data_IF_743860661140
#
_entry.id   IF_743860661140
#
_cell.length_a   1.000
_cell.length_b   1.000
_cell.length_c   1.000
_cell.angle_alpha   90.00
_cell.angle_beta   90.00
_cell.angle_gamma   90.00
#
_symmetry.space_group_name_H-M   'P 1'
#
loop_
_entity.id
_entity.type
_entity.pdbx_description
1 polymer ?
#
# COMPACT_ATOMS: atom_id res chain seq x y z
N UNK A 1 31.07 26.20 -34.79
CA UNK A 1 30.00 24.50 -35.13
C UNK A 1 31.03 23.55 -34.14
N UNK A 2 32.20 23.24 -34.12
CA UNK A 2 32.84 21.95 -33.55
C UNK A 2 32.10 22.33 -31.98
N UNK A 3 32.44 23.34 -31.01
CA UNK A 3 31.96 23.36 -29.61
C UNK A 3 30.56 22.41 -29.26
N UNK A 4 29.78 23.20 -29.95
CA UNK A 4 28.67 22.98 -29.93
C UNK A 4 28.10 21.13 -29.69
N UNK A 5 28.84 20.86 -30.73
CA UNK A 5 28.77 19.41 -30.96
C UNK A 5 29.21 18.80 -29.36
N UNK A 6 30.21 19.01 -28.94
CA UNK A 6 30.66 18.45 -28.36
C UNK A 6 29.78 18.68 -27.00
N UNK A 7 29.39 19.90 -26.70
CA UNK A 7 28.51 19.78 -25.63
C UNK A 7 26.87 19.20 -26.14
N UNK A 8 26.31 18.89 -27.07
CA UNK A 8 25.31 18.24 -27.82
C UNK A 8 25.86 16.49 -26.89
N UNK A 9 26.84 16.03 -27.70
CA UNK A 9 27.36 15.12 -27.16
C UNK A 9 27.68 14.35 -25.75
N UNK A 10 28.07 15.59 -24.75
CA UNK A 10 27.80 15.71 -23.36
C UNK A 10 26.47 15.41 -22.85
N UNK A 11 25.39 16.19 -23.14
CA UNK A 11 24.10 16.18 -22.89
C UNK A 11 23.64 14.80 -23.59
N UNK A 12 23.67 14.17 -24.67
CA UNK A 12 23.11 12.94 -24.80
C UNK A 12 23.72 11.94 -23.86
N UNK A 13 25.06 11.57 -24.06
CA UNK A 13 25.28 10.82 -22.52
C UNK A 13 24.91 10.89 -21.57
N UNK A 14 25.02 12.02 -20.70
CA UNK A 14 24.16 12.15 -19.88
C UNK A 14 22.76 11.71 -19.47
N UNK A 15 22.23 11.94 -20.62
CA UNK A 15 20.90 11.47 -20.75
C UNK A 15 20.57 10.03 -20.54
N UNK A 16 21.60 9.22 -21.89
CA UNK A 16 21.94 7.84 -22.07
C UNK A 16 22.24 7.19 -20.69
N UNK A 17 23.40 7.80 -19.85
CA UNK A 17 24.07 7.02 -18.38
C UNK A 17 22.16 7.23 -17.13
N UNK A 18 21.95 8.34 -17.44
CA UNK A 18 20.26 8.60 -16.75
C UNK A 18 19.33 7.30 -16.75
N UNK A 19 19.56 7.74 -18.40
CA UNK A 19 18.32 6.13 -18.72
C UNK A 19 18.60 4.71 -18.57
N UNK A 20 20.26 4.62 -18.89
CA UNK A 20 20.77 3.32 -18.19
C UNK A 20 20.39 3.06 -16.84
N UNK A 21 20.50 3.91 -15.98
CA UNK A 21 20.54 3.87 -14.75
C UNK A 21 18.69 3.54 -14.08
N UNK A 22 18.04 4.03 -14.87
CA UNK A 22 16.36 4.24 -14.63
C UNK A 22 16.43 3.22 -14.89
N UNK A 23 16.61 2.50 -16.13
CA UNK A 23 16.57 1.18 -16.47
C UNK A 23 16.98 0.18 -15.66
N UNK A 24 18.28 -0.31 -15.51
CA UNK A 24 18.61 -0.78 -14.22
C UNK A 24 17.46 -0.83 -13.37
N UNK A 25 17.11 0.12 -12.33
CA UNK A 25 16.66 0.42 -11.63
C UNK A 25 14.87 -0.09 -11.92
N UNK A 26 14.54 -0.26 -13.33
CA UNK A 26 12.92 -0.17 -13.18
C UNK A 26 12.50 -1.51 -13.44
N UNK A 27 12.78 -2.70 -13.50
CA UNK A 27 12.58 -3.66 -13.93
C UNK A 27 11.57 -4.85 -13.13
N UNK A 28 11.91 -5.04 -11.85
CA UNK A 28 11.07 -5.48 -10.98
C UNK A 28 9.64 -5.20 -10.17
N UNK A 29 9.11 -3.79 -9.96
CA UNK A 29 8.14 -3.60 -9.22
C UNK A 29 6.78 -3.51 -9.89
N UNK A 30 6.66 -3.06 -11.26
CA UNK A 30 5.79 -2.82 -12.40
C UNK A 30 4.55 -3.78 -12.57
N UNK A 31 5.12 -5.67 -12.47
CA UNK A 31 4.66 -6.38 -12.39
C UNK A 31 3.72 -6.99 -11.39
N UNK A 32 4.15 -7.37 -10.42
CA UNK A 32 3.51 -7.42 -9.19
C UNK A 32 1.91 -6.16 -8.75
N UNK A 33 2.02 -5.19 -9.39
CA UNK A 33 0.88 -4.05 -8.88
C UNK A 33 0.13 -4.00 -10.00
N UNK A 34 0.69 -4.52 -11.53
CA UNK A 34 -0.63 -5.24 -12.50
C UNK A 34 -0.66 -6.35 -12.58
N UNK A 35 -0.30 -7.23 -11.98
CA UNK A 35 -1.21 -8.48 -11.21
C UNK A 35 -1.91 -8.60 -10.19
N UNK A 36 -1.65 -7.43 -9.32
CA UNK A 36 -2.78 -6.85 -8.17
C UNK A 36 -4.18 -6.58 -8.82
N UNK A 37 -4.28 -5.42 -9.64
CA UNK A 37 -5.07 -4.95 -10.21
C UNK A 37 -5.89 -5.70 -11.14
N UNK A 38 -5.29 -6.38 -11.96
CA UNK A 38 -6.15 -7.69 -12.64
C UNK A 38 -7.26 -8.53 -11.84
N UNK A 39 -6.61 -9.19 -10.56
CA UNK A 39 -6.95 -10.17 -9.57
C UNK A 39 -8.15 -9.52 -8.77
N UNK A 40 -8.12 -7.93 -8.51
CA UNK A 40 -8.53 -6.96 -7.71
C UNK A 40 -9.86 -6.75 -8.23
N UNK A 41 -9.45 -6.73 -9.87
CA UNK A 41 -11.37 -6.11 -10.75
C UNK A 41 -11.77 -7.66 -11.59
N UNK A 42 -10.91 -8.52 -11.37
CA UNK A 42 -11.90 -10.16 -11.24
C UNK A 42 -12.95 -10.39 -10.17
N UNK A 43 -12.28 -10.07 -8.90
CA UNK A 43 -12.80 -10.25 -7.49
C UNK A 43 -13.85 -9.65 -7.72
N UNK A 44 -13.89 -7.94 -7.58
CA UNK A 44 -15.07 -7.26 -8.09
C UNK A 44 -15.88 -7.41 -9.37
N UNK A 45 -15.70 -8.20 -10.13
CA UNK A 45 -16.70 -8.23 -11.20
C UNK A 45 -17.28 -9.58 -10.69
N UNK A 46 -16.52 -10.40 -10.13
CA UNK A 46 -17.23 -11.12 -9.82
C UNK A 46 -18.01 -11.60 -8.65
N UNK A 47 -17.74 -10.43 -7.31
CA UNK A 47 -18.77 -10.25 -6.74
C UNK A 47 -19.85 -9.43 -6.91
N UNK A 48 -19.51 -8.27 -8.08
CA UNK A 48 -21.20 -7.75 -8.77
C UNK A 48 -21.78 -8.89 -9.44
N UNK A 49 -21.52 -9.47 -10.19
CA UNK A 49 -21.78 -10.64 -10.47
C UNK A 49 -22.87 -11.46 -9.47
N UNK A 50 -22.83 -11.64 -8.86
CA UNK A 50 -22.93 -12.41 -7.58
C UNK A 50 -24.20 -11.32 -6.72
N UNK A 51 -23.43 -10.20 -7.13
CA UNK A 51 -24.96 -8.90 -6.53
C UNK A 51 -26.19 -8.85 -7.02
N UNK A 52 -25.90 -8.72 -8.43
CA UNK A 52 -27.55 -8.41 -9.47
C UNK A 52 -28.23 -9.71 -9.97
N UNK A 53 -29.16 -9.84 -9.77
CA UNK A 53 -30.12 -9.96 -8.63
C UNK A 53 -30.76 -11.26 -8.21
N UNK A 54 -30.13 -11.49 -6.41
CA UNK A 54 -31.09 -12.80 -6.28
C UNK A 54 -30.99 -12.85 -4.69
N UNK A 55 -31.28 -11.43 -4.11
CA UNK A 55 -31.38 -11.35 -2.35
C UNK A 55 -32.33 -10.24 -1.84
N UNK A 56 -33.15 -9.93 -3.12
CA UNK A 56 -34.15 -8.75 -2.52
C UNK A 56 -35.30 -9.50 -1.39
N UNK A 57 -34.99 -11.20 -1.75
CA UNK A 57 -36.13 -11.52 -0.91
C UNK A 57 -35.17 -12.86 -0.64
N UNK A 58 -35.93 -13.38 0.86
CA UNK A 58 -35.52 -14.67 1.37
C UNK A 58 -34.14 -14.90 2.01
N UNK A 59 -33.58 -14.23 3.20
CA UNK A 59 -33.42 -15.32 4.25
C UNK A 59 -33.05 -14.02 5.89
N UNK A 60 -34.08 -12.88 6.16
CA UNK A 60 -33.97 -12.79 7.58
C UNK A 60 -33.92 -13.77 8.39
N UNK A 61 -33.65 -13.63 9.33
CA UNK A 61 -33.44 -14.55 10.56
C UNK A 61 -32.82 -15.75 10.91
N UNK A 62 -32.02 -16.27 11.16
CA UNK A 62 -31.36 -17.14 12.30
C UNK A 62 -30.69 -18.52 12.15
N UNK A 63 -29.14 -18.61 12.43
CA UNK A 63 -28.18 -19.50 12.77
C UNK A 63 -27.10 -19.72 11.71
N UNK A 64 -25.93 -19.09 12.09
CA UNK A 64 -25.09 -19.70 13.35
C UNK A 64 -24.48 -21.23 13.38
N UNK A 65 -23.33 -20.91 13.12
CA UNK A 65 -21.63 -21.71 13.26
C UNK A 65 -22.00 -22.85 12.03
N UNK A 66 -20.99 -23.67 11.64
CA UNK A 66 -19.31 -22.65 11.85
C UNK A 66 -18.55 -23.59 10.76
N UNK A 67 -17.44 -22.99 10.14
CA UNK A 67 -15.99 -23.42 10.07
C UNK A 67 -15.50 -22.77 8.98
N UNK A 68 -14.27 -22.18 9.86
CA UNK A 68 -13.46 -21.96 10.74
C UNK A 68 -11.83 -22.75 10.08
N UNK A 69 -10.71 -21.81 9.71
CA UNK A 69 -9.53 -22.32 9.54
C UNK A 69 -8.68 -20.72 10.44
N UNK A 70 -7.38 -20.89 11.34
CA UNK A 70 -8.07 -20.20 12.49
C UNK A 70 -8.21 -18.68 13.10
N UNK A 71 -8.40 -18.48 13.88
CA UNK A 71 -8.46 -17.49 14.78
C UNK A 71 -7.02 -18.02 15.48
N UNK A 72 -6.11 -17.53 15.29
CA UNK A 72 -4.91 -17.36 15.93
C UNK A 72 -5.55 -16.39 17.32
N UNK A 73 -5.44 -16.64 18.63
CA UNK A 73 -5.11 -15.96 19.66
C UNK A 73 -4.27 -14.68 19.65
N UNK A 74 -4.31 -13.64 18.52
CA UNK A 74 -3.29 -12.78 18.84
C UNK A 74 -3.97 -11.41 18.50
N UNK A 75 -3.23 -10.39 19.12
CA UNK A 75 -3.09 -9.47 19.17
C UNK A 75 -4.21 -8.35 18.14
N UNK A 76 -4.85 -7.49 19.10
CA UNK A 76 -5.79 -6.63 18.33
C UNK A 76 -4.71 -5.62 17.17
N UNK A 77 -5.70 -5.79 16.12
CA UNK A 77 -5.17 -5.46 14.31
C UNK A 77 -6.38 -4.11 14.12
N UNK A 78 -5.84 -2.99 13.72
CA UNK A 78 -6.87 -1.77 13.35
C UNK A 78 -6.36 -1.77 11.47
N UNK A 79 -7.58 -1.43 10.83
CA UNK A 79 -7.53 -1.11 9.36
C UNK A 79 -6.74 0.51 9.34
N UNK A 80 -5.19 0.21 9.15
CA UNK A 80 -4.62 1.39 8.91
C UNK A 80 -4.88 2.54 7.92
N UNK A 81 -5.64 1.62 7.07
CA UNK A 81 -6.02 2.59 5.33
C UNK A 81 -6.94 3.48 5.80
N UNK A 82 -7.13 3.35 6.83
CA UNK A 82 -8.38 4.66 7.31
C UNK A 82 -7.27 6.25 7.24
N UNK A 83 -6.32 5.95 7.31
CA UNK A 83 -5.04 7.12 7.70
C UNK A 83 -4.95 7.90 6.08
N UNK A 84 -5.38 8.70 5.83
CA UNK A 84 -5.12 9.51 4.53
C UNK A 84 -3.14 9.11 4.07
N UNK A 85 -3.01 8.44 2.90
CA UNK A 85 -1.89 8.16 2.74
C UNK A 85 -1.32 6.85 2.69
N UNK A 86 -1.88 6.28 3.64
CA UNK A 86 -1.48 4.50 3.48
C UNK A 86 -2.18 4.00 2.67
N UNK A 87 -1.76 3.03 1.62
CA UNK A 87 -2.44 2.25 0.59
C UNK A 87 -2.22 1.45 1.35
N UNK A 88 -2.83 -0.04 0.75
CA UNK A 88 -2.41 -1.37 0.67
C UNK A 88 -1.03 -1.80 0.96
N UNK A 89 -0.37 -1.44 0.04
CA UNK A 89 1.04 -1.21 -0.08
C UNK A 89 2.23 -1.08 1.47
N UNK A 90 1.63 0.12 1.80
CA UNK A 90 1.99 0.66 3.19
C UNK A 90 1.38 -0.12 4.51
N UNK A 91 0.19 0.02 3.81
CA UNK A 91 -0.42 -1.51 5.40
C UNK A 91 0.16 -2.98 5.47
N UNK A 92 0.68 -3.24 4.35
CA UNK A 92 1.39 -4.37 4.50
C UNK A 92 2.73 -4.32 4.72
N UNK A 93 3.62 -3.37 4.25
CA UNK A 93 4.76 -2.81 5.36
C UNK A 93 4.74 -2.50 6.69
N UNK A 94 3.90 -1.92 7.20
CA UNK A 94 3.67 -1.82 8.99
C UNK A 94 3.25 -2.89 9.31
N UNK A 95 2.21 -4.09 8.51
CA UNK A 95 2.16 -4.90 9.56
C UNK A 95 3.37 -5.83 9.14
N UNK A 96 3.76 -5.93 8.36
CA UNK A 96 5.57 -7.16 8.75
C UNK A 96 5.97 -6.50 9.28
N UNK A 97 6.23 -5.09 9.50
CA UNK A 97 7.25 -4.88 10.77
C UNK A 97 6.75 -4.79 12.13
N UNK A 98 5.27 -5.58 12.15
CA UNK A 98 4.53 -6.20 13.73
C UNK A 98 3.48 -4.47 13.94
N UNK A 99 3.40 -3.65 12.64
CA UNK A 99 2.70 -1.93 13.46
C UNK A 99 1.67 -2.91 12.86
N UNK A 100 0.37 -2.92 13.81
CA UNK A 100 -0.61 -3.20 13.13
C UNK A 100 -1.97 -2.52 14.51
N UNK A 101 -1.40 -1.82 14.97
CA UNK A 101 -2.03 -0.66 15.37
C UNK A 101 -2.30 1.27 15.23
N UNK A 102 -3.32 1.81 15.43
CA UNK A 102 -3.21 3.41 15.01
C UNK A 102 -2.20 3.49 16.56
N UNK A 103 -2.34 2.92 17.58
CA UNK A 103 -1.23 3.10 18.94
C UNK A 103 0.01 2.61 18.83
N UNK A 104 0.24 1.69 18.10
CA UNK A 104 1.64 1.41 17.56
C UNK A 104 2.17 2.18 16.62
N UNK A 105 1.53 2.87 15.61
CA UNK A 105 2.05 3.59 14.82
C UNK A 105 1.97 5.30 15.35
N UNK A 106 1.68 5.54 16.13
CA UNK A 106 1.29 6.59 16.91
C UNK A 106 2.74 6.80 17.74
N UNK A 107 2.61 6.03 17.98
CA UNK A 107 4.28 5.75 18.86
C UNK A 107 5.25 5.90 18.42
N UNK A 108 5.19 5.32 17.11
CA UNK A 108 6.71 5.43 15.95
C UNK A 108 6.98 6.89 15.98
N UNK A 109 8.81 7.15 16.07
CA UNK A 109 9.32 8.23 15.14
C UNK A 109 9.38 8.59 13.35
N UNK A 110 9.22 9.70 13.03
CA UNK A 110 9.30 9.89 12.09
C UNK A 110 10.73 8.94 11.27
N UNK A 111 11.58 8.52 12.08
CA UNK A 111 12.82 7.97 11.28
C UNK A 111 12.90 6.70 11.50
N UNK A 112 12.22 6.12 12.07
CA UNK A 112 11.85 4.77 12.27
C UNK A 112 10.53 4.61 10.98
N UNK A 113 9.52 4.98 11.03
CA UNK A 113 8.77 5.27 9.62
C UNK A 113 8.99 5.45 8.49
N UNK A 114 9.94 5.79 8.44
CA UNK A 114 10.80 6.65 6.93
C UNK A 114 11.81 5.35 7.05
N UNK A 115 12.52 4.12 7.95
CA UNK A 115 13.23 3.14 7.72
C UNK A 115 12.57 1.64 7.50
N UNK A 116 11.22 1.87 7.92
CA UNK A 116 9.95 0.76 7.49
C UNK A 116 9.72 1.48 6.21
N UNK A 117 9.03 2.24 5.81
CA UNK A 117 8.89 2.48 4.37
C UNK A 117 10.03 2.75 3.11
N UNK A 118 11.17 2.79 3.59
CA UNK A 118 12.06 2.79 2.54
C UNK A 118 11.72 3.90 1.75
N UNK A 119 11.98 3.20 0.32
CA UNK A 119 10.95 4.23 -0.65
C UNK A 119 10.12 4.26 -0.86
N UNK A 120 8.52 3.99 -0.45
CA UNK A 120 7.47 4.66 0.01
C UNK A 120 7.59 5.63 0.27
N UNK A 121 8.26 6.02 1.19
CA UNK A 121 8.07 7.54 1.77
C UNK A 121 7.83 8.68 1.55
N UNK A 122 8.27 8.51 -0.19
CA UNK A 122 8.21 9.97 -1.01
C UNK A 122 6.86 9.46 -1.70
N UNK A 123 5.76 8.99 -1.31
CA UNK A 123 4.24 8.73 -1.37
C UNK A 123 3.47 9.71 -0.50
N UNK A 124 4.15 9.35 0.87
CA UNK A 124 3.63 10.30 1.65
C UNK A 124 4.21 11.18 3.16
N UNK A 125 2.99 11.98 3.41
CA UNK A 125 3.59 12.80 4.61
C UNK A 125 3.50 12.00 6.27
N UNK A 126 5.06 11.39 6.69
CA UNK A 126 5.27 10.75 7.92
C UNK A 126 4.36 11.19 9.16
N UNK A 127 4.67 12.78 8.65
CA UNK A 127 4.63 13.65 10.06
C UNK A 127 2.60 13.73 10.26
N UNK A 128 2.63 13.65 8.91
CA UNK A 128 0.90 13.45 8.81
C UNK A 128 0.12 12.06 9.01
N UNK A 129 0.94 11.33 8.98
CA UNK A 129 0.63 10.03 9.03
C UNK A 129 0.51 9.57 10.71
N UNK A 130 1.48 9.78 11.38
CA UNK A 130 1.53 9.93 12.66
C UNK A 130 0.77 10.48 14.02
N UNK A 131 0.47 11.73 13.40
CA UNK A 131 -0.70 12.69 13.92
C UNK A 131 -1.95 12.35 13.72
N UNK A 132 -2.17 11.43 12.50
CA UNK A 132 -3.58 11.00 11.95
C UNK A 132 -3.59 9.60 13.14
N UNK A 133 -2.68 9.28 13.02
CA UNK A 133 -2.75 7.73 13.78
C UNK A 133 -2.77 8.09 15.78
N UNK A 134 -2.58 9.29 16.23
CA UNK A 134 -2.64 9.59 17.35
C UNK A 134 -4.11 9.94 17.56
N UNK A 135 -4.91 10.79 16.69
CA UNK A 135 -5.94 10.92 16.89
C UNK A 135 -7.05 9.93 16.56
N UNK A 136 -6.69 8.74 15.85
CA UNK A 136 -7.59 7.21 15.71
C UNK A 136 -7.37 6.54 16.50
N UNK A 137 -5.88 6.56 17.16
CA UNK A 137 -5.78 5.84 18.74
C UNK A 137 -6.74 6.36 20.03
N UNK A 138 -6.30 7.40 19.90
CA UNK A 138 -7.29 8.10 20.95
C UNK A 138 -9.11 8.24 20.51
N UNK A 139 -9.15 8.02 19.92
CA UNK A 139 -11.02 7.81 19.63
C UNK A 139 -11.40 6.36 19.97
N UNK A 140 -10.31 5.22 19.85
CA UNK A 140 -11.20 4.00 20.52
C UNK A 140 -11.17 3.58 21.84
#
# INVERSE_FOLDING_TARGET
MKAFKVFIFGLLFGWVVKFAIDRIYRDNEIEDVRNENASLKEYIRALETKLQPKSLESKSLKRTTARAHPVQAGTPKDDLKIIRGIGPVIEKKLNDSGIRTFAALAQLTVEELENILGNTRRLVKEKDLIAQAEKLAGQK
#
